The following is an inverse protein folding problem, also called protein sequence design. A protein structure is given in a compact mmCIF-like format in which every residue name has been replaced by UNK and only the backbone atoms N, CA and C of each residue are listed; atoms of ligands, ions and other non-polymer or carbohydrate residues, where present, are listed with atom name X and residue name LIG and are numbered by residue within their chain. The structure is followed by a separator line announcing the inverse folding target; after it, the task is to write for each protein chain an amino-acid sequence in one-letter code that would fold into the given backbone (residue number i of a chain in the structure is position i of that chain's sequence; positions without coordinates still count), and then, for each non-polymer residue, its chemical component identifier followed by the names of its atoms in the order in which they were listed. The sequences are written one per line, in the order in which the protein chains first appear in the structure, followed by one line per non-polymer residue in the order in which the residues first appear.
data_IF_190816941179
#
_entry.id   IF_190816941179
#
_cell.length_a   1.000
_cell.length_b   1.000
_cell.length_c   1.000
_cell.angle_alpha   90.00
_cell.angle_beta   90.00
_cell.angle_gamma   90.00
#
_symmetry.space_group_name_H-M   'P 1'
#
loop_
_entity.id
_entity.type
_entity.pdbx_description
1 polymer ?
#
# COMPACT_ATOMS: atom_id res chain seq x y z
N UNK A 1 -12.76 1.47 16.76
CA UNK A 1 -13.53 1.17 15.31
C UNK A 1 -13.38 -0.41 14.94
N UNK A 2 -14.06 -0.81 13.62
CA UNK A 2 -14.51 -1.78 13.24
C UNK A 2 -13.51 -2.35 12.40
N UNK A 3 -13.74 -3.87 11.83
CA UNK A 3 -12.39 -4.54 11.45
C UNK A 3 -12.50 -4.09 10.13
N UNK A 4 -11.43 -3.58 9.74
CA UNK A 4 -11.37 -3.67 7.91
C UNK A 4 -11.31 -4.80 6.99
N UNK A 5 -12.43 -5.37 6.28
CA UNK A 5 -11.91 -6.64 5.29
C UNK A 5 -11.94 -5.81 3.93
N UNK A 6 -10.89 -6.19 3.75
CA UNK A 6 -10.14 -5.92 2.51
C UNK A 6 -9.27 -7.23 1.61
N UNK A 7 -9.40 -7.21 0.34
CA UNK A 7 -8.69 -8.01 -0.51
C UNK A 7 -9.30 -9.93 0.08
N UNK A 8 -9.74 -9.86 0.82
CA UNK A 8 -10.47 -11.09 1.72
C UNK A 8 -9.79 -11.16 2.69
N UNK A 9 -9.32 -10.17 3.37
CA UNK A 9 -8.33 -10.44 4.74
C UNK A 9 -9.01 -9.70 5.85
N UNK A 10 -9.00 -9.70 6.73
CA UNK A 10 -9.60 -8.97 8.20
C UNK A 10 -8.67 -8.46 8.82
N UNK A 11 -8.59 -7.03 8.87
CA UNK A 11 -7.27 -6.26 9.47
C UNK A 11 -7.85 -5.65 10.66
N UNK A 12 -7.60 -5.05 11.98
CA UNK A 12 -8.23 -4.37 12.84
C UNK A 12 -6.79 -2.66 12.30
N UNK A 13 -7.69 -1.90 12.67
CA UNK A 13 -7.22 -0.61 12.33
C UNK A 13 -6.93 -0.02 13.75
N UNK A 14 -5.58 0.97 14.21
CA UNK A 14 -5.65 0.96 15.61
C UNK A 14 -4.49 2.24 15.24
N UNK A 15 -4.75 3.42 16.07
CA UNK A 15 -4.47 4.82 16.03
C UNK A 15 -4.08 5.60 17.18
N UNK A 16 -2.98 5.96 17.19
CA UNK A 16 -2.60 7.02 18.09
C UNK A 16 -2.68 8.30 17.79
N UNK A 17 -2.93 9.26 18.15
CA UNK A 17 -3.50 10.96 18.33
C UNK A 17 -2.35 11.73 19.26
N UNK A 18 -1.66 12.85 18.80
CA UNK A 18 -0.51 13.07 19.97
C UNK A 18 -0.23 14.79 19.10
N UNK A 19 0.50 15.92 19.88
CA UNK A 19 1.28 16.43 19.34
C UNK A 19 2.76 16.26 18.99
N UNK A 20 3.15 16.33 17.90
CA UNK A 20 5.08 16.29 17.34
C UNK A 20 5.78 17.19 18.19
N UNK A 21 6.68 16.55 18.83
CA UNK A 21 7.56 16.94 19.66
C UNK A 21 8.86 17.47 18.58
N UNK A 22 9.25 15.76 18.15
CA UNK A 22 10.34 16.14 17.20
C UNK A 22 10.00 15.32 15.55
N UNK A 23 10.69 15.56 14.38
CA UNK A 23 10.71 15.34 13.36
C UNK A 23 11.97 15.15 12.76
N UNK A 24 12.32 14.05 12.17
CA UNK A 24 13.37 13.63 11.45
C UNK A 24 13.50 12.91 10.08
N UNK A 25 13.87 13.04 9.00
CA UNK A 25 13.48 13.12 7.67
C UNK A 25 14.90 12.56 6.91
N UNK A 26 14.81 11.22 6.85
CA UNK A 26 15.96 10.58 5.53
C UNK A 26 15.48 9.74 4.19
N UNK A 27 16.59 10.06 3.34
CA UNK A 27 16.17 9.44 2.19
C UNK A 27 17.24 8.75 1.50
N UNK A 28 17.02 7.11 1.50
CA UNK A 28 17.91 5.83 0.79
C UNK A 28 17.48 6.26 -0.93
N UNK A 29 18.57 6.29 -1.47
CA UNK A 29 18.25 5.77 -3.03
C UNK A 29 19.04 4.57 -3.02
N UNK A 30 17.84 3.35 -3.71
CA UNK A 30 18.72 1.98 -4.06
C UNK A 30 18.79 1.57 -5.65
N UNK A 31 20.10 1.29 -5.89
CA UNK A 31 20.26 1.71 -7.40
C UNK A 31 20.46 0.24 -7.72
N UNK A 32 19.65 -0.40 -8.40
CA UNK A 32 20.33 -1.69 -9.10
C UNK A 32 19.68 -2.45 -10.94
N UNK A 33 21.16 -2.75 -10.57
CA UNK A 33 21.64 -2.50 -12.42
C UNK A 33 21.95 -4.20 -12.73
N UNK A 34 21.31 -4.85 -14.16
CA UNK A 34 21.68 -5.82 -14.53
C UNK A 34 21.96 -6.34 -16.09
N UNK A 35 22.37 -7.07 -16.50
CA UNK A 35 22.25 -7.36 -18.00
C UNK A 35 23.66 -6.59 -18.70
N UNK A 36 23.64 -7.02 -20.08
CA UNK A 36 25.13 -6.16 -20.40
C UNK A 36 25.49 -7.59 -20.96
N UNK A 37 26.37 -7.62 -22.13
CA UNK A 37 27.10 -8.87 -22.20
C UNK A 37 27.12 -8.65 -24.03
N UNK A 38 28.32 -9.35 -24.82
CA UNK A 38 28.16 -9.15 -26.44
C UNK A 38 29.17 -10.04 -26.47
N UNK A 39 28.73 -10.87 -28.00
CA UNK A 39 29.97 -11.64 -28.45
C UNK A 39 30.35 -11.06 -29.69
N UNK A 40 31.63 -11.47 -30.31
CA UNK A 40 32.20 -10.98 -31.77
C UNK A 40 32.51 -11.95 -31.93
N UNK A 41 32.07 -12.16 -33.71
CA UNK A 41 32.59 -13.43 -34.39
C UNK A 41 32.80 -12.83 -35.99
N UNK A 42 33.80 -12.53 -36.50
CA UNK A 42 34.07 -12.62 -38.19
C UNK A 42 33.87 -11.31 -38.23
N UNK A 43 34.33 -9.97 -37.60
CA UNK A 43 34.12 -9.05 -37.76
C UNK A 43 31.93 -8.43 -37.62
N UNK A 44 31.41 -8.77 -36.91
CA UNK A 44 29.78 -9.07 -36.50
C UNK A 44 29.84 -9.12 -35.20
N UNK A 45 28.75 -8.37 -34.47
CA UNK A 45 29.08 -8.56 -33.26
C UNK A 45 27.23 -8.25 -32.79
N UNK A 46 26.97 -8.19 -31.46
CA UNK A 46 25.38 -8.19 -30.84
C UNK A 46 25.97 -7.93 -29.47
N UNK A 47 25.30 -7.15 -28.38
CA UNK A 47 25.23 -6.54 -27.40
C UNK A 47 23.63 -6.53 -26.63
N UNK A 48 23.77 -7.55 -25.75
CA UNK A 48 22.64 -7.49 -24.65
C UNK A 48 22.36 -6.22 -24.00
N UNK A 49 21.12 -5.33 -24.19
CA UNK A 49 20.93 -4.20 -23.29
C UNK A 49 21.22 -4.16 -21.52
N UNK A 50 22.10 -3.53 -21.10
CA UNK A 50 22.38 -2.97 -19.49
C UNK A 50 20.36 -2.39 -19.02
N UNK A 51 19.96 -2.92 -17.84
CA UNK A 51 19.06 -2.22 -17.63
C UNK A 51 19.36 -1.70 -16.19
N UNK A 52 19.11 -0.42 -15.80
CA UNK A 52 19.15 0.22 -14.51
C UNK A 52 17.70 0.67 -14.34
N UNK A 53 17.94 0.24 -12.44
CA UNK A 53 16.40 0.39 -11.86
C UNK A 53 16.80 1.42 -10.87
N UNK A 54 16.70 2.53 -10.83
CA UNK A 54 16.88 3.52 -9.11
C UNK A 54 15.42 2.81 -8.50
N UNK A 55 15.19 3.19 -7.07
CA UNK A 55 14.52 3.67 -6.16
C UNK A 55 14.43 4.24 -5.27
N UNK A 56 13.91 5.35 -5.15
CA UNK A 56 13.96 6.13 -3.67
C UNK A 56 12.89 6.03 -2.46
N UNK A 57 13.52 5.74 -1.66
CA UNK A 57 12.70 4.88 -0.18
C UNK A 57 13.04 6.46 0.73
N UNK A 58 11.70 6.80 1.21
CA UNK A 58 11.55 8.23 2.64
C UNK A 58 11.61 7.26 3.33
N UNK A 59 12.15 7.94 4.95
CA UNK A 59 12.24 7.35 5.94
C UNK A 59 11.71 8.69 6.75
N UNK A 60 10.66 8.96 7.27
CA UNK A 60 10.35 9.57 8.17
C UNK A 60 10.26 9.03 9.40
N UNK A 61 10.30 9.65 10.51
CA UNK A 61 10.62 9.61 11.91
C UNK A 61 9.65 10.98 12.62
N UNK A 62 8.76 10.40 13.12
CA UNK A 62 8.16 11.48 14.42
C UNK A 62 7.79 10.95 15.80
N UNK A 63 8.19 12.09 16.54
CA UNK A 63 7.52 11.58 18.26
C UNK A 63 6.47 12.62 18.77
N UNK A 64 5.88 11.57 18.90
CA UNK A 64 4.60 12.17 19.00
C UNK A 64 4.33 11.93 20.75
N UNK A 65 3.60 13.17 21.85
CA UNK A 65 3.37 13.10 22.83
C UNK A 65 1.42 12.82 22.73
N UNK A 66 0.97 11.63 23.28
CA UNK A 66 -0.19 11.36 23.38
C UNK A 66 -1.02 12.56 24.92
N UNK A 67 -2.14 12.88 24.76
CA UNK A 67 -3.15 12.98 26.00
C UNK A 67 -2.74 13.33 27.33
N UNK A 68 -2.24 11.66 27.59
CA UNK A 68 -1.83 10.92 28.57
C UNK A 68 -0.42 11.51 28.73
N UNK A 69 0.56 12.18 28.02
CA UNK A 69 1.83 12.81 28.15
C UNK A 69 3.04 11.34 28.48
N UNK A 70 2.26 10.75 27.11
CA UNK A 70 3.35 9.28 26.88
C UNK A 70 4.21 9.90 25.46
N UNK A 71 5.31 9.86 25.59
CA UNK A 71 5.49 9.69 24.32
C UNK A 71 5.37 8.59 23.49
N UNK A 72 5.58 8.51 22.31
CA UNK A 72 5.09 7.71 21.13
C UNK A 72 6.35 7.76 19.97
N UNK A 73 7.20 7.07 19.41
CA UNK A 73 8.25 6.98 18.42
C UNK A 73 7.67 6.09 17.35
N UNK A 74 7.33 7.00 16.25
CA UNK A 74 6.90 6.17 15.10
C UNK A 74 7.97 6.05 13.92
N UNK A 75 8.34 5.49 13.23
CA UNK A 75 8.99 4.92 11.90
C UNK A 75 8.42 5.12 10.90
N UNK A 76 7.97 5.75 9.91
CA UNK A 76 7.68 5.85 8.89
C UNK A 76 8.10 5.48 7.75
N UNK A 77 7.93 4.72 6.47
CA UNK A 77 8.22 4.64 5.24
C UNK A 77 7.61 5.01 4.62
N UNK A 78 8.16 5.83 2.78
CA UNK A 78 6.87 6.05 1.94
C UNK A 78 6.25 7.10 2.21
N UNK A 79 5.77 7.82 3.09
CA UNK A 79 4.94 9.11 3.38
C UNK A 79 5.28 10.49 3.10
N UNK A 80 6.79 11.10 3.13
CA UNK A 80 7.17 11.90 2.35
C UNK A 80 6.50 13.32 3.50
N UNK A 81 6.76 12.65 5.10
CA UNK A 81 5.81 13.89 5.69
C UNK A 81 6.01 15.23 6.19
N UNK A 82 5.23 16.26 5.89
CA UNK A 82 5.29 17.71 5.51
C UNK A 82 4.58 18.35 7.38
N UNK A 83 5.19 17.61 8.15
CA UNK A 83 4.72 17.98 9.54
C UNK A 83 5.84 18.60 10.28
N UNK A 84 5.17 19.36 11.36
CA UNK A 84 6.66 19.95 12.41
C UNK A 84 6.19 19.98 13.67
N UNK A 85 7.12 20.05 14.94
CA UNK A 85 7.19 20.21 16.07
C UNK A 85 5.88 21.34 16.24
N UNK A 86 4.77 20.74 17.56
CA UNK A 86 3.79 21.35 17.77
C UNK A 86 2.68 20.81 16.78
N UNK A 87 2.34 20.25 15.72
CA UNK A 87 1.13 20.38 14.93
C UNK A 87 0.43 18.70 15.63
N UNK A 88 -0.78 18.85 15.60
CA UNK A 88 -1.46 17.49 16.39
C UNK A 88 -1.87 16.61 14.74
N UNK A 89 -1.13 15.47 15.24
CA UNK A 89 -1.50 14.33 14.14
C UNK A 89 -1.93 13.23 14.83
N UNK A 90 -2.55 12.52 13.71
CA UNK A 90 -3.07 11.21 13.99
C UNK A 90 -2.31 10.09 13.36
N UNK A 91 -1.39 9.02 13.57
CA UNK A 91 -0.85 7.84 12.74
C UNK A 91 -1.92 6.50 12.93
N UNK A 92 -2.36 5.65 11.97
CA UNK A 92 -3.15 4.76 12.03
C UNK A 92 -2.78 3.87 11.12
N UNK A 93 -2.37 2.58 11.97
CA UNK A 93 -2.01 0.95 11.01
C UNK A 93 -3.04 0.35 10.80
N UNK A 94 -2.60 -0.76 10.05
CA UNK A 94 -3.58 -1.87 10.10
C UNK A 94 -2.96 -3.05 10.20
N UNK A 95 -3.28 -3.35 11.51
CA UNK A 95 -2.79 -5.17 12.01
C UNK A 95 -3.63 -6.18 11.37
N UNK A 96 -3.12 -6.96 10.69
CA UNK A 96 -3.85 -8.45 9.45
C UNK A 96 -4.41 -9.08 10.75
N UNK A 97 -5.32 -9.92 10.70
CA UNK A 97 -5.68 -10.85 12.07
C UNK A 97 -4.48 -12.10 11.52
N UNK A 98 -4.05 -12.04 13.10
CA UNK A 98 -3.15 -13.22 13.14
C UNK A 98 -1.67 -12.90 13.32
N UNK A 99 -1.41 -11.50 13.10
CA UNK A 99 -0.25 -11.01 12.95
C UNK A 99 0.01 -9.94 14.49
N UNK A 100 1.19 -10.01 14.66
CA UNK A 100 1.21 -8.82 16.38
C UNK A 100 1.43 -7.29 15.66
N UNK A 101 1.81 -7.44 14.57
CA UNK A 101 2.13 -6.30 14.07
C UNK A 101 1.70 -5.74 12.62
N UNK A 102 1.64 -4.13 12.35
CA UNK A 102 0.78 -3.90 11.05
C UNK A 102 1.63 -2.88 10.20
N UNK A 103 0.97 -2.51 8.79
CA UNK A 103 1.93 -1.42 8.52
C UNK A 103 1.07 -0.35 8.78
N UNK A 104 1.75 0.91 8.78
CA UNK A 104 1.33 2.19 8.79
C UNK A 104 0.73 2.60 8.11
N UNK A 105 -0.32 3.12 7.51
CA UNK A 105 -1.49 3.33 6.45
C UNK A 105 -1.35 4.69 5.93
N UNK A 106 -2.11 5.66 7.37
CA UNK A 106 -2.72 6.91 7.04
C UNK A 106 -1.89 7.41 7.93
N UNK A 107 -1.35 9.05 8.03
CA UNK A 107 -1.22 10.35 8.88
C UNK A 107 -1.97 10.76 8.66
N UNK A 108 -2.62 11.51 9.65
CA UNK A 108 -3.43 12.77 9.36
C UNK A 108 -3.23 13.88 10.68
N UNK A 109 -2.99 14.91 9.67
CA UNK A 109 -2.05 15.98 10.37
C UNK A 109 -3.24 17.01 10.34
N UNK A 110 -3.92 17.06 11.64
CA UNK A 110 -5.15 18.29 11.87
C UNK A 110 -4.77 19.46 12.17
N UNK A 111 -3.53 19.92 12.16
CA UNK A 111 -3.50 21.38 12.63
C UNK A 111 -3.19 21.98 11.11
N UNK A 112 -2.97 21.50 9.81
CA UNK A 112 -2.92 21.89 8.43
C UNK A 112 -4.02 21.23 7.65
N UNK A 113 -4.51 19.88 8.04
CA UNK A 113 -6.02 19.55 7.50
C UNK A 113 -5.44 18.63 6.46
N UNK A 114 -3.91 18.56 6.14
CA UNK A 114 -3.50 17.74 5.49
C UNK A 114 -3.12 15.86 5.72
N UNK A 115 -3.87 15.09 4.61
CA UNK A 115 -3.71 13.22 4.97
C UNK A 115 -2.20 13.25 3.77
N UNK A 116 -1.87 12.07 4.70
CA UNK A 116 -0.45 11.45 4.10
C UNK A 116 -0.51 9.95 4.11
N UNK A 117 -0.82 9.34 3.09
CA UNK A 117 -1.24 8.39 2.41
C UNK A 117 0.06 7.30 2.18
N UNK A 118 0.05 6.26 2.75
CA UNK A 118 1.43 5.26 1.59
C UNK A 118 0.71 4.15 1.26
N UNK A 119 0.79 5.09 -0.43
CA UNK A 119 -0.23 4.09 -1.37
C UNK A 119 0.21 2.81 -1.42
N UNK A 120 1.69 2.44 -1.36
CA UNK A 120 2.30 0.86 -1.40
C UNK A 120 1.50 0.25 -0.24
N UNK A 121 1.45 0.61 1.03
CA UNK A 121 0.76 -0.02 1.97
C UNK A 121 -0.75 -0.07 1.44
N UNK A 122 -1.60 0.51 1.24
CA UNK A 122 -2.19 0.30 0.95
C UNK A 122 -3.07 -0.29 0.02
N UNK A 123 -2.28 -0.02 -1.19
CA UNK A 123 -2.31 -1.04 -2.29
C UNK A 123 -2.11 -2.68 -1.82
N UNK A 124 -1.67 -2.36 -1.16
CA UNK A 124 -1.21 -4.07 -0.79
C UNK A 124 -2.15 -4.27 0.28
N UNK A 125 -2.50 -3.81 1.30
CA UNK A 125 -4.13 -4.08 2.04
C UNK A 125 -5.04 -4.60 1.37
N UNK A 126 -5.01 -3.55 0.35
CA UNK A 126 -6.39 -3.68 -0.80
C UNK A 126 -6.15 -4.83 -2.40
N UNK A 127 -5.02 -5.54 -2.02
CA UNK A 127 -4.62 -6.21 -3.27
C UNK A 127 -5.07 -7.78 -3.19
N UNK A 128 -5.86 -6.92 -4.42
CA UNK A 128 -6.94 -8.91 -4.61
C UNK A 128 -5.59 -9.74 -5.35
N UNK A 129 -5.50 -10.90 -4.88
CA UNK A 129 -4.73 -12.00 -5.44
C UNK A 129 -5.75 -12.61 -6.65
N UNK A 130 -5.64 -11.98 -8.00
CA UNK A 130 -6.19 -12.59 -9.20
C UNK A 130 -5.35 -13.98 -9.19
N UNK A 131 -4.42 -14.51 -9.20
CA UNK A 131 -4.12 -15.87 -9.51
C UNK A 131 -4.81 -16.94 -8.86
N UNK A 132 -5.70 -16.28 -7.60
CA UNK A 132 -6.73 -17.11 -7.04
C UNK A 132 -7.89 -17.54 -8.44
N UNK A 133 -7.99 -16.36 -9.07
CA UNK A 133 -9.20 -16.31 -9.84
C UNK A 133 -8.74 -16.92 -11.37
N UNK A 134 -7.61 -16.39 -11.78
CA UNK A 134 -7.05 -17.08 -12.96
C UNK A 134 -6.82 -18.80 -12.83
N UNK A 135 -6.03 -19.52 -11.46
CA UNK A 135 -6.10 -20.81 -10.81
C UNK A 135 -7.39 -21.28 -11.39
N UNK A 136 -8.51 -20.83 -10.47
CA UNK A 136 -9.54 -21.38 -10.65
C UNK A 136 -10.58 -21.77 -12.01
N UNK A 137 -10.15 -20.39 -12.79
CA UNK A 137 -10.42 -20.73 -14.43
C UNK A 137 -10.38 -21.20 -15.03
N UNK A 138 -8.81 -21.82 -14.81
CA UNK A 138 -7.60 -23.13 -15.27
C UNK A 138 -8.61 -24.06 -14.98
N UNK A 139 -8.91 -24.68 -13.92
CA UNK A 139 -9.24 -25.95 -13.60
C UNK A 139 -10.89 -25.82 -14.26
N UNK A 140 -11.60 -25.03 -14.37
CA UNK A 140 -12.91 -24.64 -14.94
C UNK A 140 -12.90 -25.15 -15.89
N UNK A 141 -12.32 -24.62 -16.67
CA UNK A 141 -11.58 -24.63 -18.39
C UNK A 141 -11.54 -26.20 -18.63
N UNK A 142 -10.44 -26.51 -18.36
CA UNK A 142 -9.94 -27.74 -18.15
C UNK A 142 -11.37 -29.04 -17.83
N UNK A 143 -11.48 -28.51 -16.86
CA UNK A 143 -13.18 -29.53 -16.45
C UNK A 143 -14.25 -29.50 -17.63
N UNK A 144 -14.68 -28.41 -18.10
CA UNK A 144 -15.52 -28.18 -19.29
C UNK A 144 -15.37 -27.93 -20.82
N UNK A 145 -14.15 -28.61 -21.28
CA UNK A 145 -14.07 -29.12 -22.61
C UNK A 145 -14.33 -28.15 -23.69
N UNK A 146 -13.00 -28.45 -24.90
CA UNK A 146 -13.29 -27.58 -26.04
C UNK A 146 -14.67 -26.90 -26.75
N UNK A 147 -15.82 -26.49 -26.33
CA UNK A 147 -16.64 -26.04 -26.72
C UNK A 147 -17.37 -24.31 -26.26
N UNK A 148 -16.54 -24.02 -24.86
CA UNK A 148 -17.20 -22.86 -23.95
C UNK A 148 -15.65 -22.30 -23.61
N UNK A 149 -14.74 -22.43 -23.90
CA UNK A 149 -13.54 -21.70 -23.47
C UNK A 149 -13.79 -20.42 -23.63
N UNK A 150 -14.24 -19.43 -24.96
CA UNK A 150 -13.94 -18.51 -25.09
C UNK A 150 -15.00 -17.55 -23.87
N UNK A 151 -16.39 -18.29 -23.62
CA UNK A 151 -17.14 -17.42 -22.70
C UNK A 151 -16.87 -17.37 -21.10
N UNK A 152 -15.77 -18.52 -20.68
CA UNK A 152 -15.68 -18.49 -19.21
C UNK A 152 -14.49 -17.91 -19.28
N UNK A 153 -13.72 -17.30 -20.00
CA UNK A 153 -12.69 -16.31 -20.12
C UNK A 153 -12.84 -14.94 -20.22
N UNK A 154 -14.01 -14.49 -20.76
CA UNK A 154 -14.57 -13.37 -21.09
C UNK A 154 -15.20 -13.11 -19.52
N UNK A 155 -16.42 -14.34 -19.30
CA UNK A 155 -16.81 -14.04 -17.24
C UNK A 155 -16.34 -13.45 -16.33
N UNK A 156 -14.83 -14.88 -16.67
CA UNK A 156 -13.66 -14.25 -15.58
C UNK A 156 -12.78 -12.87 -15.47
N UNK A 157 -12.58 -12.58 -17.01
CA UNK A 157 -12.32 -11.31 -16.96
C UNK A 157 -13.19 -10.41 -16.56
N UNK A 158 -14.25 -10.59 -16.42
CA UNK A 158 -15.37 -9.71 -16.07
C UNK A 158 -15.22 -9.57 -14.69
N UNK A 159 -15.27 -10.95 -14.05
CA UNK A 159 -15.10 -11.18 -12.56
C UNK A 159 -14.18 -10.38 -11.71
N UNK A 160 -12.85 -9.98 -12.63
CA UNK A 160 -11.53 -9.88 -12.09
C UNK A 160 -11.81 -8.61 -12.09
N UNK A 161 -12.18 -7.49 -13.13
CA UNK A 161 -12.61 -6.45 -13.88
C UNK A 161 -13.41 -6.14 -12.44
N UNK A 162 -14.43 -6.52 -12.60
CA UNK A 162 -15.67 -6.31 -11.47
C UNK A 162 -14.66 -6.43 -9.67
N UNK A 163 -13.91 -7.15 -9.59
CA UNK A 163 -13.89 -7.46 -8.55
C UNK A 163 -12.57 -6.37 -8.03
N UNK A 164 -11.46 -5.85 -9.16
CA UNK A 164 -10.89 -4.56 -9.20
C UNK A 164 -11.24 -3.02 -8.80
N UNK A 165 -12.70 -3.11 -9.59
CA UNK A 165 -13.44 -1.78 -9.72
C UNK A 165 -13.61 -1.62 -8.48
N UNK A 166 -14.09 -3.02 -7.58
CA UNK A 166 -14.46 -3.13 -6.17
C UNK A 166 -13.53 -2.59 -5.08
N UNK A 167 -12.35 -2.88 -5.34
CA UNK A 167 -11.07 -2.81 -4.42
C UNK A 167 -10.79 -1.21 -4.52
N UNK A 168 -11.07 -0.98 -5.63
CA UNK A 168 -10.61 0.56 -6.17
C UNK A 168 -11.78 1.72 -5.60
N UNK A 169 -12.97 1.11 -5.46
CA UNK A 169 -13.86 1.71 -4.55
C UNK A 169 -14.08 1.47 -3.40
N UNK A 170 -13.76 0.54 -2.31
CA UNK A 170 -13.58 0.34 -1.37
C UNK A 170 -12.25 1.20 -0.80
N UNK A 171 -11.17 1.64 -1.80
CA UNK A 171 -9.87 2.25 -1.17
C UNK A 171 -10.26 4.22 -1.06
N UNK A 172 -11.72 4.15 -2.45
CA UNK A 172 -11.51 5.79 -2.14
C UNK A 172 -12.84 5.74 -1.01
N UNK A 173 -13.97 5.61 -0.85
CA UNK A 173 -14.45 5.15 0.19
C UNK A 173 -13.40 5.01 1.69
N UNK A 174 -12.99 4.15 1.50
CA UNK A 174 -11.52 4.31 3.21
C UNK A 174 -10.94 5.28 2.73
N UNK A 175 -10.49 6.10 1.98
CA UNK A 175 -9.81 7.14 2.20
C UNK A 175 -10.78 8.24 2.29
N UNK A 176 -11.85 8.55 1.58
CA UNK A 176 -12.90 9.19 2.54
C UNK A 176 -13.78 9.16 3.50
N UNK A 177 -13.95 7.68 4.50
CA UNK A 177 -14.25 7.37 5.44
C UNK A 177 -13.55 8.09 6.55
N UNK A 178 -12.02 8.00 6.45
CA UNK A 178 -10.82 7.80 7.26
C UNK A 178 -10.97 9.54 7.43
N UNK A 179 -10.58 10.30 6.46
CA UNK A 179 -11.10 11.44 6.48
C UNK A 179 -12.11 12.36 7.41
N UNK A 180 -13.17 11.57 7.36
CA UNK A 180 -14.62 12.12 8.09
C UNK A 180 -14.28 11.43 9.70
N UNK A 181 -14.00 10.55 9.86
CA UNK A 181 -14.07 10.13 11.29
C UNK A 181 -13.53 11.16 12.23
N UNK A 182 -11.96 10.25 11.90
CA UNK A 182 -11.07 10.96 12.44
C UNK A 182 -10.61 12.41 12.44
N UNK A 183 -11.48 13.27 11.44
CA UNK A 183 -12.10 14.86 11.88
C UNK A 183 -13.30 14.81 12.86
N UNK A 184 -14.51 13.71 12.61
CA UNK A 184 -15.21 14.46 13.43
C UNK A 184 -15.22 13.87 14.91
N UNK A 185 -14.01 12.98 15.29
CA UNK A 185 -13.55 12.61 16.73
C UNK A 185 -12.75 13.54 17.17
N UNK A 186 -12.86 14.46 16.86
CA UNK A 186 -12.17 16.04 17.54
C UNK A 186 -12.92 17.12 17.60
N UNK A 187 -14.06 17.58 16.89
CA UNK A 187 -15.04 17.87 17.69
C UNK A 187 -16.26 17.72 18.46
#
# INVERSE_FOLDING_TARGET
MEPLKAGGRTYALHYTTGVIQETGKNMETRVSGGGGGGATFGGYGATAPVSIRSQTVIHDQIFITDANDNEHAFQLQDFNLACRTGHRVSVVWAIKKGKKSGKYIVVVNHSTKTNFYNEKALKNVFRFNVWIFLGAGFVLGWWLGDGIGGGILVSMLALIVWAMVWDFAGLKNFKSTIATTIIKDQL
#
